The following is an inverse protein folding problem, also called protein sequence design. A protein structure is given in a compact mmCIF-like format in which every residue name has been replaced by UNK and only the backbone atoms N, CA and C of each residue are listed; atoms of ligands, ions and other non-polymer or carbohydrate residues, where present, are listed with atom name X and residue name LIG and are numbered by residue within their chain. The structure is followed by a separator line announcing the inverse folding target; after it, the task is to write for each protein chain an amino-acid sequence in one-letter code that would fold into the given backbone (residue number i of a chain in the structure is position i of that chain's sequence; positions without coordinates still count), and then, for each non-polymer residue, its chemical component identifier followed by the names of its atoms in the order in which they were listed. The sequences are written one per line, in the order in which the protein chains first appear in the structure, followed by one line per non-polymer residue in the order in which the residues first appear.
data_IF_561901935203
#
_entry.id   IF_561901935203
#
_cell.length_a   1.000
_cell.length_b   1.000
_cell.length_c   1.000
_cell.angle_alpha   90.00
_cell.angle_beta   90.00
_cell.angle_gamma   90.00
#
_symmetry.space_group_name_H-M   'P 1'
#
loop_
_entity.id
_entity.type
_entity.pdbx_description
1 polymer ?
#
# COMPACT_ATOMS: atom_id res chain seq x y z
N UNK A 1 5.92 -0.35 -7.53
CA UNK A 1 7.39 -0.29 -6.48
C UNK A 1 6.66 -0.45 -5.28
N UNK A 2 7.15 -1.09 -4.27
CA UNK A 2 6.20 -1.43 -3.54
C UNK A 2 7.68 -1.01 -1.80
N UNK A 3 6.99 -0.16 -0.69
CA UNK A 3 7.62 0.89 0.15
C UNK A 3 8.34 -0.15 1.17
N UNK A 4 9.52 -0.08 1.81
CA UNK A 4 9.86 -0.93 2.71
C UNK A 4 9.86 -0.78 4.05
N UNK A 5 10.47 -0.94 5.06
CA UNK A 5 10.16 -1.34 6.50
C UNK A 5 10.75 0.58 6.80
N UNK A 6 11.85 0.92 6.22
CA UNK A 6 12.27 2.11 6.74
C UNK A 6 11.13 3.36 5.51
N UNK A 7 10.37 3.46 5.47
CA UNK A 7 9.62 4.50 4.63
C UNK A 7 8.18 4.64 5.24
N UNK A 8 8.04 6.05 5.18
CA UNK A 8 6.92 6.73 5.23
C UNK A 8 5.40 5.74 4.75
N UNK A 9 5.21 5.18 4.08
CA UNK A 9 4.24 4.27 3.72
C UNK A 9 4.35 2.97 5.07
N UNK A 10 5.48 2.58 5.29
CA UNK A 10 5.41 1.99 6.56
C UNK A 10 4.63 2.01 7.90
N UNK A 11 5.68 3.52 8.22
CA UNK A 11 4.89 3.93 8.74
C UNK A 11 3.44 4.96 9.49
N UNK A 12 3.19 5.15 8.23
CA UNK A 12 1.27 5.24 8.20
C UNK A 12 0.55 4.06 8.41
N UNK A 13 1.28 3.05 7.60
CA UNK A 13 0.06 1.58 7.82
C UNK A 13 0.24 1.25 9.15
N UNK A 14 1.36 1.04 9.85
CA UNK A 14 1.36 0.78 11.37
C UNK A 14 1.29 1.49 11.94
N UNK A 15 0.99 2.57 11.77
CA UNK A 15 0.07 3.78 12.91
C UNK A 15 -1.69 3.48 12.47
N UNK A 16 -1.78 3.04 11.24
CA UNK A 16 -3.50 2.58 11.06
C UNK A 16 -3.68 1.48 11.23
N UNK A 17 -2.79 0.60 11.78
CA UNK A 17 -3.01 -0.61 12.73
C UNK A 17 -2.62 -2.04 11.24
N UNK A 18 -2.12 -1.54 10.60
CA UNK A 18 -1.81 -2.42 9.48
C UNK A 18 0.09 -2.86 9.30
N UNK A 19 -0.18 -4.06 9.15
CA UNK A 19 0.99 -5.01 9.19
C UNK A 19 1.21 -4.73 7.20
N UNK A 20 2.66 -4.17 7.14
CA UNK A 20 3.15 -4.12 5.84
C UNK A 20 4.29 -4.96 5.87
N UNK A 21 3.47 -6.16 4.71
CA UNK A 21 4.30 -7.32 4.22
C UNK A 21 5.81 -7.67 3.42
N UNK A 22 5.92 -6.31 3.27
CA UNK A 22 6.91 -5.62 2.30
C UNK A 22 8.24 -6.08 3.60
N UNK A 23 8.25 -5.79 4.78
CA UNK A 23 8.88 -6.00 6.01
C UNK A 23 9.44 -7.41 6.12
N UNK A 24 7.92 -8.42 5.98
CA UNK A 24 8.66 -10.34 6.00
C UNK A 24 8.99 -10.03 4.63
N UNK A 25 9.05 -9.67 3.27
CA UNK A 25 9.68 -9.98 2.41
C UNK A 25 10.92 -9.41 1.89
N UNK A 26 11.76 -8.71 3.40
CA UNK A 26 13.28 -8.40 3.54
C UNK A 26 13.41 -6.81 2.78
N UNK A 27 12.29 -6.36 2.17
CA UNK A 27 12.27 -5.38 2.04
C UNK A 27 12.87 -3.51 3.14
N UNK A 28 14.15 -3.16 3.20
CA UNK A 28 14.48 -2.60 3.83
C UNK A 28 13.85 -1.26 3.42
N UNK A 29 14.44 -0.28 1.95
CA UNK A 29 13.83 1.08 1.76
C UNK A 29 12.51 0.57 0.81
N UNK A 30 12.38 -0.03 -0.43
CA UNK A 30 11.27 -0.76 -0.71
C UNK A 30 12.59 -1.26 -1.93
N UNK A 31 11.12 -1.92 -2.69
CA UNK A 31 11.53 -2.73 -4.03
C UNK A 31 10.59 -2.63 -4.80
N UNK A 32 11.12 -3.89 -5.82
CA UNK A 32 9.99 -4.64 -6.79
C UNK A 32 9.76 -5.97 -6.28
N UNK A 33 8.50 -6.27 -5.94
CA UNK A 33 7.70 -7.86 -5.34
C UNK A 33 7.20 -8.02 -7.24
N UNK A 34 7.36 -9.42 -7.10
CA UNK A 34 7.12 -10.18 -8.61
C UNK A 34 5.43 -10.32 -8.63
N UNK A 35 4.88 -10.40 -9.54
CA UNK A 35 3.52 -10.69 -8.97
C UNK A 35 2.88 -11.61 -8.33
N UNK A 36 3.85 -12.78 -8.82
CA UNK A 36 3.54 -14.47 -8.59
C UNK A 36 4.11 -14.44 -7.28
N UNK A 37 4.89 -13.59 -6.74
CA UNK A 37 4.80 -13.54 -5.43
C UNK A 37 3.82 -12.56 -4.36
N UNK A 38 3.47 -11.99 -5.21
CA UNK A 38 2.60 -10.93 -4.10
C UNK A 38 1.30 -11.65 -4.18
N UNK A 39 1.20 -12.73 -5.45
CA UNK A 39 -0.18 -13.77 -5.10
C UNK A 39 -0.06 -14.83 -4.02
N UNK A 40 1.28 -15.35 -3.89
CA UNK A 40 1.73 -16.19 -3.08
C UNK A 40 1.48 -15.69 -1.58
N UNK A 41 1.79 -14.68 -1.38
CA UNK A 41 1.67 -14.43 0.00
C UNK A 41 -0.06 -13.51 0.53
N UNK A 42 -0.42 -13.83 -0.54
CA UNK A 42 -2.31 -13.53 -0.41
C UNK A 42 -2.49 -13.24 0.80
N UNK A 43 -2.05 -11.63 0.10
CA UNK A 43 -1.93 -10.01 1.38
C UNK A 43 -3.59 -10.06 0.95
N UNK A 44 -4.25 -9.61 2.85
CA UNK A 44 -5.35 -9.01 2.82
C UNK A 44 -6.20 -7.87 2.14
N UNK A 45 -5.28 -6.44 1.50
CA UNK A 45 -5.28 -5.77 0.86
C UNK A 45 -4.44 -4.88 0.18
N UNK A 46 -4.01 -5.08 -1.02
CA UNK A 46 -2.95 -4.39 -1.46
C UNK A 46 -3.32 -2.63 -1.96
N UNK A 47 -2.67 -1.85 -0.91
CA UNK A 47 -2.99 -0.42 -1.22
C UNK A 47 -1.82 0.21 -1.95
N UNK A 48 -2.91 0.71 -3.24
CA UNK A 48 -2.28 1.82 -4.48
C UNK A 48 -2.27 2.93 -4.33
N UNK A 49 -1.92 3.98 -5.50
CA UNK A 49 -1.76 4.99 -5.69
C UNK A 49 -3.68 4.98 -6.21
N UNK A 50 -4.04 6.27 -6.07
CA UNK A 50 -5.17 6.67 -6.86
C UNK A 50 -4.78 6.44 -8.32
N UNK A 51 -5.69 6.14 -9.25
CA UNK A 51 -5.19 6.34 -10.48
C UNK A 51 -5.39 7.54 -11.32
N UNK A 52 -4.43 7.51 -11.71
CA UNK A 52 -3.88 8.87 -12.69
C UNK A 52 -4.97 9.10 -13.87
N UNK A 53 -5.46 10.01 -14.24
CA UNK A 53 -6.22 10.30 -15.29
C UNK A 53 -5.26 10.21 -16.90
N UNK A 54 -3.94 10.25 -16.98
CA UNK A 54 -2.66 10.49 -17.61
C UNK A 54 -2.72 9.02 -18.42
N UNK A 55 -1.85 9.01 -19.69
CA UNK A 55 -2.22 7.44 -20.10
C UNK A 55 -0.86 6.64 -19.23
N UNK A 56 -0.83 6.81 -18.22
CA UNK A 56 0.81 5.78 -17.76
C UNK A 56 0.62 4.43 -17.85
N UNK A 57 1.55 3.88 -18.57
CA UNK A 57 1.98 2.26 -18.69
C UNK A 57 2.25 2.08 -17.42
N UNK A 58 2.64 2.64 -16.63
CA UNK A 58 3.19 2.10 -15.48
C UNK A 58 2.14 1.69 -13.91
N UNK A 59 0.96 2.24 -14.47
CA UNK A 59 -0.23 1.41 -14.43
C UNK A 59 -1.05 0.43 -14.92
N UNK A 60 -0.50 0.00 -15.83
CA UNK A 60 -1.10 -1.36 -16.55
C UNK A 60 -1.05 -2.69 -15.97
N UNK A 61 -0.18 -2.85 -15.20
CA UNK A 61 0.56 -4.07 -14.35
C UNK A 61 -0.81 -4.26 -13.01
N UNK A 62 -1.16 -2.75 -12.80
CA UNK A 62 -2.19 -3.22 -11.69
C UNK A 62 -3.54 -3.86 -11.96
N UNK A 63 -3.72 -3.81 -13.13
CA UNK A 63 -4.60 -3.98 -13.77
C UNK A 63 -4.36 -5.78 -14.70
N UNK A 64 -3.64 -6.49 -13.93
CA UNK A 64 -2.79 -7.38 -14.77
C UNK A 64 -4.09 -8.89 -14.33
N UNK A 65 -4.78 -9.70 -14.73
CA UNK A 65 -5.97 -10.75 -14.63
C UNK A 65 -5.31 -11.52 -13.30
N UNK A 66 -4.27 -11.66 -13.46
CA UNK A 66 -4.07 -12.43 -12.02
C UNK A 66 -4.18 -12.37 -10.97
N UNK A 67 -4.16 -10.19 -10.37
CA UNK A 67 -4.57 -10.01 -9.48
C UNK A 67 -6.22 -9.66 -9.07
N UNK A 68 -7.03 -10.23 -10.44
CA UNK A 68 -8.39 -10.29 -9.69
C UNK A 68 -8.96 -10.56 -8.72
N UNK A 69 -8.12 -12.00 -7.36
CA UNK A 69 -8.56 -12.32 -6.38
C UNK A 69 -7.88 -11.97 -5.31
N UNK A 70 -7.19 -10.45 -5.70
CA UNK A 70 -6.76 -9.99 -4.70
C UNK A 70 -7.32 -8.51 -4.19
N UNK A 71 -7.83 -8.16 -3.09
CA UNK A 71 -8.48 -6.85 -2.73
C UNK A 71 -7.37 -6.02 -3.19
N UNK A 72 -8.21 -4.64 -3.68
CA UNK A 72 -7.35 -3.73 -4.28
C UNK A 72 -7.90 -2.22 -3.55
N UNK A 73 -7.09 -1.60 -3.00
CA UNK A 73 -7.74 -0.09 -2.14
C UNK A 73 -6.57 1.11 -3.21
N UNK A 74 -7.30 2.27 -3.04
CA UNK A 74 -6.69 3.06 -3.58
C UNK A 74 -6.69 4.09 -2.83
N UNK A 75 -5.64 4.21 -2.26
CA UNK A 75 -5.45 5.20 -0.69
C UNK A 75 -3.63 6.45 -0.80
N UNK A 76 -3.15 5.90 -1.34
CA UNK A 76 -2.27 6.57 -1.72
C UNK A 76 -1.92 7.93 -2.97
N UNK A 77 -1.76 9.20 -2.34
CA UNK A 77 -1.67 10.56 -2.82
C UNK A 77 -0.18 10.95 -2.19
N UNK A 78 -0.65 12.87 -2.61
CA UNK A 78 0.79 13.59 -2.16
C UNK A 78 0.97 13.74 -0.36
N UNK A 79 0.18 12.81 0.39
CA UNK A 79 0.17 12.79 2.01
C UNK A 79 1.16 12.15 2.18
N UNK A 80 1.49 10.71 1.65
CA UNK A 80 1.99 9.38 1.38
C UNK A 80 3.44 9.81 1.55
N UNK A 81 4.09 11.02 0.28
CA UNK A 81 4.98 11.26 0.09
C UNK A 81 6.41 11.65 1.07
N UNK A 82 5.63 13.37 1.72
CA UNK A 82 6.78 14.71 2.06
C UNK A 82 6.55 14.29 3.84
N UNK A 83 5.76 13.63 4.43
CA UNK A 83 6.06 13.42 5.93
C UNK A 83 5.64 15.10 6.33
N UNK A 84 4.30 15.75 6.22
CA UNK A 84 3.75 17.10 6.30
C UNK A 84 2.70 16.13 7.39
N UNK A 85 2.25 17.42 8.33
CA UNK A 85 1.23 17.02 9.22
C UNK A 85 -0.51 16.33 8.24
N UNK A 86 0.12 16.40 7.01
CA UNK A 86 -1.22 15.89 6.44
C UNK A 86 -1.27 14.56 6.43
N UNK A 87 0.15 13.94 6.94
CA UNK A 87 -0.16 12.26 7.17
C UNK A 87 -1.29 11.92 7.97
N UNK A 88 -1.39 12.55 9.01
CA UNK A 88 -2.64 11.53 9.44
C UNK A 88 -3.83 11.99 9.06
N UNK A 89 -4.58 13.02 8.53
CA UNK A 89 -5.48 12.38 7.63
C UNK A 89 -5.39 10.98 6.62
N UNK A 90 -4.03 10.71 5.54
CA UNK A 90 -3.89 9.59 5.46
C UNK A 90 -4.31 8.08 6.48
N UNK A 91 -4.00 8.62 7.65
CA UNK A 91 -3.79 7.64 8.60
C UNK A 91 -5.31 7.43 9.18
N UNK A 92 -5.99 8.58 9.03
CA UNK A 92 -7.95 8.50 9.66
C UNK A 92 -8.25 7.83 8.51
N UNK A 93 -7.96 8.15 6.72
CA UNK A 93 -8.70 7.69 6.08
C UNK A 93 -8.84 5.93 5.96
N UNK A 94 -7.45 5.40 6.21
CA UNK A 94 -7.47 4.09 6.40
C UNK A 94 -7.90 3.43 7.47
N UNK A 95 -8.37 4.22 8.61
CA UNK A 95 -8.66 3.09 9.73
C UNK A 95 -10.24 3.61 9.43
N UNK A 96 -10.74 4.30 8.73
CA UNK A 96 -12.39 4.35 8.58
C UNK A 96 -12.78 3.36 7.69
N UNK A 97 -12.00 3.13 6.41
CA UNK A 97 -12.59 1.94 5.51
C UNK A 97 -11.62 0.75 6.68
N UNK A 98 -11.07 0.78 7.07
CA UNK A 98 -10.65 -1.11 7.66
C UNK A 98 -10.54 -0.70 9.16
N UNK A 99 -12.01 -0.42 9.51
CA UNK A 99 -12.71 -0.18 11.41
C UNK A 99 -11.63 -1.24 12.06
N UNK A 100 -11.99 -2.70 11.92
CA UNK A 100 -11.56 -3.97 12.03
C UNK A 100 -9.64 -4.30 12.20
N UNK A 101 -9.06 -2.96 11.93
CA UNK A 101 -7.51 -3.28 11.90
C UNK A 101 -7.00 -2.04 12.94
N UNK A 102 -8.19 -1.35 13.38
CA UNK A 102 -7.96 0.15 14.55
C UNK A 102 -7.17 -0.91 15.77
N UNK A 103 -6.19 -0.12 16.18
CA UNK A 103 -5.18 -1.29 17.08
C UNK A 103 -6.57 -1.86 18.45
N UNK A 104 -5.86 -3.00 18.73
CA UNK A 104 -6.18 -2.74 20.41
C UNK A 104 -5.09 -2.25 20.83
#
# INVERSE_FOLDING_TARGET
YTSGAQSLSNDILTAAGFENLAVELGLTWGGTVPLERLIMIDPDVVITGRPFPGHSRGEEILRHPALAPLKMSAHTDARWVCGTPMVLDAIQDLQREHPDKRSQ
#
